data_IF_279947437050
#
_entry.id   IF_279947437050
#
_cell.length_a   1.000
_cell.length_b   1.000
_cell.length_c   1.000
_cell.angle_alpha   90.00
_cell.angle_beta   90.00
_cell.angle_gamma   90.00
#
_symmetry.space_group_name_H-M   'P 1'
#
loop_
_entity.id
_entity.type
_entity.pdbx_description
1 polymer ?
#
# COMPACT_ATOMS: atom_id res chain seq x y z
N UNK A 1 13.91 0.01 -22.65
CA UNK A 1 13.00 0.72 -23.39
C UNK A 1 12.98 1.78 -22.45
N UNK A 2 12.72 2.87 -23.74
CA UNK A 2 12.76 3.99 -23.45
C UNK A 2 11.08 5.02 -23.49
N UNK A 3 10.44 4.04 -23.21
CA UNK A 3 8.64 3.70 -23.01
C UNK A 3 8.34 3.43 -21.50
N UNK A 4 7.89 3.99 -21.04
CA UNK A 4 7.40 3.15 -19.39
C UNK A 4 6.61 2.23 -20.02
N UNK A 5 6.13 1.56 -19.05
CA UNK A 5 4.50 0.23 -18.98
C UNK A 5 3.81 0.67 -18.59
N UNK A 6 3.58 1.83 -18.08
CA UNK A 6 2.41 2.80 -17.77
C UNK A 6 2.64 4.29 -17.90
N UNK A 7 1.40 4.83 -17.91
CA UNK A 7 1.05 6.04 -18.34
C UNK A 7 0.89 6.85 -16.88
N UNK A 8 1.31 7.90 -16.63
CA UNK A 8 0.97 9.00 -15.39
C UNK A 8 1.58 10.32 -15.37
N UNK A 9 0.64 11.53 -15.63
CA UNK A 9 1.81 12.74 -15.53
C UNK A 9 2.63 13.10 -14.56
N UNK A 10 3.60 13.25 -15.41
CA UNK A 10 4.78 13.72 -14.71
C UNK A 10 5.58 12.51 -14.02
N UNK A 11 5.09 11.08 -14.67
CA UNK A 11 6.08 9.94 -14.25
C UNK A 11 7.35 9.75 -14.70
N UNK A 12 7.25 9.75 -16.09
CA UNK A 12 8.05 9.90 -17.51
C UNK A 12 9.90 10.93 -16.85
N UNK A 13 9.22 11.81 -16.40
CA UNK A 13 10.33 13.00 -16.18
C UNK A 13 10.69 12.63 -14.67
N UNK A 14 10.56 12.20 -13.56
CA UNK A 14 10.73 11.37 -12.21
C UNK A 14 11.67 10.62 -12.46
N UNK A 15 11.25 9.78 -13.58
CA UNK A 15 12.11 8.34 -13.54
C UNK A 15 13.34 8.58 -14.20
N UNK A 16 12.87 9.54 -15.47
CA UNK A 16 14.43 9.62 -16.55
C UNK A 16 15.64 10.77 -15.57
N UNK A 17 14.84 11.44 -14.34
CA UNK A 17 16.02 11.92 -14.01
C UNK A 17 16.35 11.13 -12.80
N UNK A 18 16.35 9.96 -12.34
CA UNK A 18 16.64 8.80 -11.17
C UNK A 18 17.42 7.80 -12.01
N UNK A 19 16.82 7.27 -12.76
CA UNK A 19 17.21 6.14 -13.72
C UNK A 19 18.68 6.21 -13.82
N UNK A 20 19.88 5.14 -13.56
CA UNK A 20 20.75 4.67 -13.61
C UNK A 20 21.63 5.30 -12.75
N UNK A 21 20.99 6.17 -11.51
CA UNK A 21 21.84 6.95 -10.26
C UNK A 21 21.38 6.15 -9.05
N UNK A 22 20.19 6.43 -8.43
CA UNK A 22 19.78 6.04 -7.64
C UNK A 22 18.38 4.99 -7.76
N UNK A 23 17.69 4.93 -8.51
CA UNK A 23 16.63 4.39 -9.41
C UNK A 23 17.17 3.37 -10.24
N UNK A 24 16.92 2.24 -10.28
CA UNK A 24 17.49 0.90 -10.77
C UNK A 24 16.42 -0.21 -11.16
N UNK A 25 15.96 -0.62 -12.46
CA UNK A 25 14.68 -1.77 -12.67
C UNK A 25 15.83 -3.23 -12.62
N UNK A 26 15.89 -4.17 -11.91
CA UNK A 26 16.69 -5.84 -12.66
C UNK A 26 15.41 -6.72 -12.45
N UNK A 27 15.51 -7.86 -13.09
CA UNK A 27 14.99 -8.86 -12.66
C UNK A 27 16.24 -9.79 -12.19
N UNK A 28 17.24 -9.52 -11.47
CA UNK A 28 18.25 -10.17 -10.65
C UNK A 28 17.33 -9.83 -9.17
N UNK A 29 16.18 -10.46 -8.62
CA UNK A 29 15.44 -10.27 -7.34
C UNK A 29 16.27 -10.44 -5.86
N UNK A 30 17.25 -11.68 -6.29
CA UNK A 30 18.00 -12.08 -5.03
C UNK A 30 19.19 -11.21 -4.93
N UNK A 31 19.75 -10.54 -5.98
CA UNK A 31 20.74 -9.95 -5.26
C UNK A 31 20.41 -8.46 -4.92
N UNK A 32 18.93 -8.00 -5.28
CA UNK A 32 17.93 -7.01 -4.55
C UNK A 32 17.59 -7.09 -3.09
N UNK A 33 17.16 -8.24 -3.09
CA UNK A 33 16.83 -8.84 -1.68
C UNK A 33 17.78 -8.28 -1.08
N UNK A 34 19.28 -9.00 -1.51
CA UNK A 34 20.45 -9.22 -0.15
C UNK A 34 21.17 -8.04 0.21
N UNK A 35 21.13 -6.95 -0.78
CA UNK A 35 21.30 -5.69 -0.91
C UNK A 35 20.54 -4.82 -0.20
N UNK A 36 19.48 -5.40 0.19
CA UNK A 36 18.25 -3.95 0.45
C UNK A 36 18.41 -4.25 2.05
N UNK A 37 18.47 -2.40 3.05
CA UNK A 37 18.11 -2.57 4.48
C UNK A 37 16.52 -2.61 4.09
N UNK A 38 15.75 -2.54 3.67
CA UNK A 38 14.09 -1.91 3.46
C UNK A 38 13.66 -2.57 1.94
N UNK A 39 12.56 -3.82 2.09
CA UNK A 39 12.08 -4.25 1.03
C UNK A 39 10.34 -3.93 0.88
N UNK A 40 9.92 -3.40 -0.02
CA UNK A 40 8.51 -3.02 -0.61
C UNK A 40 8.25 -4.42 -1.34
N UNK A 41 7.24 -5.10 -0.84
CA UNK A 41 6.24 -5.97 -1.67
C UNK A 41 5.34 -5.58 -2.20
N UNK A 42 5.05 -5.27 -2.92
CA UNK A 42 4.02 -4.15 -4.31
C UNK A 42 3.56 -5.73 -5.37
N UNK A 43 3.17 -6.38 -4.74
CA UNK A 43 2.31 -7.31 -5.74
C UNK A 43 1.00 -7.35 -5.69
N UNK A 44 0.73 -8.08 -6.85
CA UNK A 44 -1.08 -7.77 -6.46
C UNK A 44 -1.84 -8.98 -6.18
N UNK A 45 -2.92 -9.25 -5.35
CA UNK A 45 -3.52 -9.74 -4.64
C UNK A 45 -4.77 -9.91 -5.24
N UNK A 46 -4.92 -10.54 -6.16
CA UNK A 46 -6.48 -10.27 -7.17
C UNK A 46 -7.55 -11.71 -6.71
N UNK A 47 -8.63 -10.96 -7.24
CA UNK A 47 -10.03 -11.94 -6.35
C UNK A 47 -9.78 -13.55 -6.70
N UNK A 48 -9.98 -14.26 -5.66
CA UNK A 48 -10.34 -15.81 -5.49
C UNK A 48 -11.23 -15.68 -6.73
N UNK A 49 -10.88 -16.42 -7.81
CA UNK A 49 -11.80 -17.49 -8.86
C UNK A 49 -12.76 -18.67 -8.26
N UNK A 50 -11.85 -19.61 -7.40
CA UNK A 50 -12.33 -20.38 -6.95
C UNK A 50 -12.43 -21.00 -5.43
N UNK A 51 -12.86 -22.07 -4.75
CA UNK A 51 -12.87 -22.27 -3.40
C UNK A 51 -13.32 -21.55 -2.53
N UNK A 52 -12.81 -21.61 -1.05
CA UNK A 52 -13.55 -20.50 -0.07
C UNK A 52 -13.25 -19.57 -0.12
N UNK A 53 -14.40 -18.54 -0.37
CA UNK A 53 -14.31 -17.38 -0.51
C UNK A 53 -14.05 -16.76 -2.33
N UNK A 54 -14.39 -17.47 -2.89
CA UNK A 54 -14.55 -17.04 -4.57
C UNK A 54 -15.39 -16.31 -4.61
N UNK A 55 -15.07 -15.15 -5.36
CA UNK A 55 -15.71 -13.68 -5.64
C UNK A 55 -15.49 -12.36 -4.84
N UNK A 56 -14.48 -13.36 -3.72
CA UNK A 56 -14.88 -12.04 -2.89
C UNK A 56 -13.59 -11.96 -2.19
N UNK A 57 -12.57 -13.02 -1.81
CA UNK A 57 -11.39 -12.96 -0.91
C UNK A 57 -10.10 -12.91 -1.91
N UNK A 58 -9.38 -12.50 -1.46
CA UNK A 58 -7.91 -12.07 -1.98
C UNK A 58 -7.64 -13.39 -2.09
N UNK A 59 -6.50 -13.45 -3.19
CA UNK A 59 -5.63 -14.23 -3.22
C UNK A 59 -4.10 -13.87 -2.94
N UNK A 60 -3.82 -14.99 -1.97
CA UNK A 60 -2.42 -14.53 -1.21
C UNK A 60 -1.12 -15.28 -1.75
N UNK A 61 -1.18 -16.08 -2.82
CA UNK A 61 0.13 -16.57 -3.23
C UNK A 61 1.28 -15.67 -3.39
N UNK A 62 0.63 -14.45 -4.64
CA UNK A 62 1.96 -13.60 -4.51
C UNK A 62 2.72 -13.16 -3.46
N UNK A 63 2.36 -12.58 -2.66
CA UNK A 63 2.80 -12.10 -1.35
C UNK A 63 3.15 -13.30 -0.58
N UNK A 64 3.11 -14.62 -0.22
CA UNK A 64 3.43 -15.88 0.10
C UNK A 64 4.70 -16.03 -0.50
N UNK A 65 4.71 -16.34 -1.92
CA UNK A 65 5.86 -16.02 -2.51
C UNK A 65 6.91 -15.01 -2.21
N UNK A 66 6.24 -13.97 -2.61
CA UNK A 66 7.29 -12.91 -2.18
C UNK A 66 8.50 -13.20 -0.93
N UNK A 67 7.39 -13.39 0.60
CA UNK A 67 8.11 -14.00 1.65
C UNK A 67 8.91 -14.70 1.80
N UNK A 68 8.39 -16.01 1.05
CA UNK A 68 9.41 -17.29 0.79
C UNK A 68 10.69 -16.98 -0.23
N UNK A 69 10.53 -15.81 -0.90
CA UNK A 69 11.85 -15.47 -1.77
C UNK A 69 13.01 -14.84 -0.35
N UNK A 70 12.39 -13.96 -0.17
CA UNK A 70 13.08 -13.41 0.95
C UNK A 70 13.73 -14.08 2.03
N UNK A 71 12.92 -14.84 2.76
CA UNK A 71 13.70 -15.90 3.48
C UNK A 71 14.59 -16.87 3.50
N UNK A 72 14.25 -17.11 1.87
CA UNK A 72 15.30 -18.08 1.10
C UNK A 72 16.70 -17.11 1.07
N UNK A 73 16.88 -15.73 0.68
CA UNK A 73 17.95 -15.26 0.17
C UNK A 73 18.55 -13.92 1.25
N UNK A 74 17.49 -13.75 1.84
CA UNK A 74 17.94 -12.49 3.24
C UNK A 74 19.30 -12.80 4.01
N UNK A 75 19.46 -11.72 4.60
CA UNK A 75 21.01 -11.87 5.24
C UNK A 75 20.63 -10.80 6.36
N UNK A 76 21.25 -10.82 7.49
CA UNK A 76 21.15 -9.71 8.43
C UNK A 76 19.71 -9.64 8.68
N UNK A 77 19.38 -8.17 8.90
CA UNK A 77 18.67 -7.42 9.50
C UNK A 77 17.81 -6.69 7.99
N UNK A 78 16.42 -6.69 8.07
CA UNK A 78 16.00 -6.35 6.70
C UNK A 78 14.22 -5.77 7.85
N UNK A 79 13.79 -5.05 7.20
CA UNK A 79 12.23 -4.09 7.46
C UNK A 79 11.97 -4.73 5.74
N UNK A 80 10.49 -5.58 6.17
CA UNK A 80 9.87 -5.64 4.95
C UNK A 80 8.23 -4.84 4.78
N UNK A 81 8.32 -4.01 3.97
CA UNK A 81 7.27 -3.40 4.24
C UNK A 81 5.76 -3.65 2.96
N UNK A 82 4.92 -4.09 3.60
CA UNK A 82 3.48 -4.12 2.99
C UNK A 82 3.34 -2.93 2.25
N UNK A 83 2.92 -2.61 0.77
CA UNK A 83 2.29 -1.88 0.42
C UNK A 83 0.77 -1.77 -0.25
N UNK A 84 0.66 -3.09 -0.44
CA UNK A 84 -0.45 -3.30 -1.32
C UNK A 84 -1.72 -3.20 -0.66
N UNK A 85 -2.77 -3.11 -1.12
CA UNK A 85 -4.23 -3.24 -0.74
C UNK A 85 -4.69 -4.67 -0.41
N UNK A 86 -4.47 -5.38 0.52
CA UNK A 86 -4.47 -6.56 1.22
C UNK A 86 -5.02 -6.68 2.44
N UNK A 87 -5.81 -7.84 2.23
CA UNK A 87 -6.69 -7.89 4.10
C UNK A 87 -5.83 -8.14 5.13
N UNK A 88 -6.81 -7.74 6.05
CA UNK A 88 -6.32 -8.00 7.70
C UNK A 88 -5.63 -9.22 7.99
N UNK A 89 -4.92 -8.64 8.67
CA UNK A 89 -3.36 -10.03 8.81
C UNK A 89 -2.68 -10.09 7.85
N UNK A 90 -2.54 -9.60 6.94
CA UNK A 90 -1.68 -10.28 5.76
C UNK A 90 -0.10 -9.83 6.51
N UNK A 91 -0.03 -8.72 7.16
CA UNK A 91 1.14 -8.72 7.17
C UNK A 91 1.89 -9.81 8.57
N UNK A 92 1.01 -10.08 8.90
CA UNK A 92 1.34 -11.64 10.35
C UNK A 92 1.59 -12.89 9.34
N UNK A 93 0.49 -13.04 8.03
CA UNK A 93 0.82 -14.38 7.78
C UNK A 93 2.36 -14.04 6.70
N UNK A 94 3.00 -12.75 6.78
CA UNK A 94 3.85 -12.68 5.97
C UNK A 94 5.28 -13.05 7.57
N UNK A 95 4.75 -12.54 8.26
CA UNK A 95 6.17 -12.74 9.55
C UNK A 95 6.01 -13.85 9.84
N UNK A 96 5.03 -15.02 9.32
CA UNK A 96 5.01 -16.45 10.14
C UNK A 96 5.65 -17.46 9.01
N UNK A 97 5.33 -16.92 7.64
CA UNK A 97 6.34 -16.86 6.52
C UNK A 97 7.90 -16.83 6.91
N UNK A 98 8.42 -15.94 7.12
CA UNK A 98 9.61 -15.55 7.22
C UNK A 98 9.70 -16.02 9.01
N UNK A 99 9.60 -16.09 9.58
CA UNK A 99 9.73 -17.01 10.59
C UNK A 99 10.29 -18.40 10.41
N UNK A 100 9.32 -18.98 9.70
CA UNK A 100 9.31 -20.81 9.87
C UNK A 100 10.45 -21.06 8.50
N UNK A 101 10.66 -19.54 7.82
CA UNK A 101 11.49 -20.41 6.45
C UNK A 101 13.04 -19.68 6.39
N UNK A 102 13.17 -18.80 6.93
CA UNK A 102 14.44 -18.19 6.94
C UNK A 102 15.36 -18.79 7.13
N UNK A 103 16.50 -19.51 6.44
CA UNK A 103 17.89 -19.95 6.56
C UNK A 103 19.19 -18.96 6.89
N UNK A 104 19.32 -17.99 7.19
CA UNK A 104 20.58 -17.42 6.90
C UNK A 104 20.70 -16.39 8.09
N UNK A 105 20.07 -16.86 9.15
CA UNK A 105 19.92 -16.23 10.50
C UNK A 105 19.59 -14.34 10.77
N UNK A 106 18.72 -14.43 9.40
CA UNK A 106 18.14 -13.22 8.78
C UNK A 106 17.49 -12.90 10.34
N UNK A 107 17.13 -11.51 10.28
CA UNK A 107 15.91 -11.39 11.04
C UNK A 107 15.07 -9.86 10.23
N UNK A 108 13.71 -10.14 10.66
CA UNK A 108 12.93 -9.51 10.33
C UNK A 108 12.17 -9.01 11.16
N UNK A 109 11.48 -7.16 10.37
CA UNK A 109 10.76 -6.63 10.76
C UNK A 109 9.55 -5.68 10.22
N UNK A 110 8.30 -6.20 10.12
CA UNK A 110 7.13 -6.38 9.28
C UNK A 110 6.11 -4.77 9.62
N UNK A 111 6.71 -4.07 8.25
CA UNK A 111 5.24 -3.16 8.44
C UNK A 111 4.60 -2.84 7.72
N UNK A 112 3.22 -2.45 7.83
CA UNK A 112 2.28 -2.24 6.68
C UNK A 112 1.93 -0.50 6.18
N UNK A 113 2.07 -0.21 5.12
CA UNK A 113 2.31 1.12 4.63
C UNK A 113 1.54 1.34 3.15
N UNK A 114 -0.34 1.47 3.36
CA UNK A 114 -0.88 1.19 2.48
C UNK A 114 -0.79 2.35 1.45
N UNK A 115 -1.02 2.54 0.39
CA UNK A 115 -1.14 3.57 -0.66
C UNK A 115 -2.22 3.99 -0.65
N UNK A 116 -2.20 5.28 -0.88
CA UNK A 116 -3.74 6.30 -0.73
C UNK A 116 -3.55 6.71 -2.12
N UNK A 117 -2.89 6.20 -3.28
CA UNK A 117 -2.96 6.96 -4.73
C UNK A 117 -4.36 7.14 -5.93
N UNK A 118 -4.67 7.61 -6.69
CA UNK A 118 -5.63 7.67 -7.75
C UNK A 118 -4.64 7.52 -8.97
N UNK A 119 -5.45 6.51 -9.95
CA UNK A 119 -4.32 6.49 -11.11
C UNK A 119 -4.73 7.93 -11.92
N UNK A 120 -4.00 8.37 -12.38
CA UNK A 120 -4.23 9.80 -13.50
C UNK A 120 -3.57 10.95 -12.33
N UNK A 121 -3.14 10.77 -11.01
CA UNK A 121 -2.42 11.49 -10.45
C UNK A 121 -1.73 11.13 -9.95
N UNK A 122 -0.86 10.00 -9.83
CA UNK A 122 -0.15 9.27 -9.04
C UNK A 122 1.04 9.80 -8.30
N UNK A 123 1.83 10.71 -9.33
CA UNK A 123 2.72 11.19 -8.84
C UNK A 123 2.51 12.80 -8.15
N UNK A 124 1.23 13.34 -8.14
CA UNK A 124 0.95 14.18 -7.08
C UNK A 124 0.31 13.24 -6.03
N UNK A 125 -0.43 12.80 -5.60
CA UNK A 125 -0.67 12.48 -4.80
C UNK A 125 0.73 11.18 -4.01
N UNK A 126 1.55 11.32 -4.42
CA UNK A 126 2.91 10.68 -4.20
C UNK A 126 4.25 11.78 -3.54
N UNK A 127 3.77 13.36 -4.17
CA UNK A 127 4.75 14.27 -3.57
C UNK A 127 4.10 14.91 -2.55
N UNK A 128 3.11 15.41 -2.63
CA UNK A 128 1.80 15.97 -1.78
C UNK A 128 0.56 15.35 -1.19
N UNK A 129 1.12 14.03 -0.25
CA UNK A 129 -0.03 13.29 0.11
C UNK A 129 -0.79 13.80 1.26
N UNK A 130 -1.76 14.09 1.43
CA UNK A 130 -3.00 14.00 2.57
C UNK A 130 -2.43 13.15 3.69
N UNK A 131 -1.62 12.09 3.44
CA UNK A 131 -1.66 11.45 4.80
C UNK A 131 -0.40 10.29 4.11
N UNK A 132 0.53 9.92 5.13
CA UNK A 132 1.10 8.73 5.01
C UNK A 132 0.81 7.69 6.54
N UNK A 133 0.10 6.58 5.91
CA UNK A 133 -0.05 5.87 7.05
C UNK A 133 1.14 4.90 7.29
N UNK A 134 1.59 4.38 8.67
CA UNK A 134 2.73 3.25 8.39
C UNK A 134 2.39 2.54 9.93
N UNK A 135 1.68 1.15 9.76
CA UNK A 135 1.78 0.35 10.56
C UNK A 135 3.10 -0.67 11.24
N UNK A 136 3.22 -0.63 12.43
CA UNK A 136 4.12 -1.54 12.79
C UNK A 136 3.58 -2.39 13.80
N UNK A 137 4.89 -3.17 14.76
CA UNK A 137 4.60 -3.94 15.73
C UNK A 137 5.09 -2.69 17.49
N UNK A 138 4.42 -3.11 18.36
CA UNK A 138 4.94 -2.66 19.71
C UNK A 138 5.64 -3.15 20.61
N UNK A 139 6.82 -3.74 19.45
CA UNK A 139 7.93 -4.04 20.22
C UNK A 139 8.95 -3.11 20.10
N UNK A 140 10.18 -2.81 20.97
CA UNK A 140 11.19 -1.90 20.75
C UNK A 140 11.96 -1.85 18.79
N UNK A 141 12.22 -3.24 18.72
CA UNK A 141 12.46 -3.65 17.23
C UNK A 141 11.53 -3.24 16.09
N UNK A 142 10.34 -3.35 16.51
CA UNK A 142 8.88 -2.62 15.19
C UNK A 142 9.17 -0.98 15.51
N UNK A 143 9.53 -0.53 16.56
CA UNK A 143 9.17 0.94 16.65
C UNK A 143 10.93 1.45 15.91
N UNK A 144 11.74 0.75 15.64
CA UNK A 144 13.25 1.38 15.46
C UNK A 144 13.15 0.96 14.02
N UNK A 145 12.30 -0.37 13.14
CA UNK A 145 11.76 -0.25 11.87
C UNK A 145 10.46 0.69 11.54
N UNK A 146 9.92 1.00 12.20
CA UNK A 146 8.78 1.76 11.83
C UNK A 146 9.33 3.61 11.56
N UNK A 147 10.02 3.76 12.39
CA UNK A 147 10.49 5.42 13.04
C UNK A 147 11.90 5.23 11.63
N UNK A 148 13.08 4.08 10.95
CA UNK A 148 13.26 4.18 10.03
C UNK A 148 12.48 4.20 8.30
N UNK A 149 11.28 3.65 8.71
CA UNK A 149 10.52 4.26 7.42
C UNK A 149 9.86 5.52 7.38
N UNK A 150 9.44 6.35 8.40
CA UNK A 150 9.19 7.24 8.88
C UNK A 150 10.67 8.27 8.08
N UNK A 151 11.62 7.78 8.55
CA UNK A 151 12.89 8.90 8.23
C UNK A 151 12.65 9.27 6.61
N UNK A 152 12.42 7.67 5.75
CA UNK A 152 12.54 8.05 4.42
C UNK A 152 10.93 9.15 3.92
N UNK A 153 9.94 8.21 4.31
CA UNK A 153 9.18 9.95 4.04
C UNK A 153 9.49 11.17 4.14
N UNK A 154 9.92 11.20 5.25
CA UNK A 154 10.14 12.87 5.97
C UNK A 154 11.26 13.87 5.52
N UNK A 155 12.21 13.04 4.42
CA UNK A 155 12.65 13.66 3.20
C UNK A 155 12.11 14.87 2.58
N UNK A 156 10.55 14.45 2.37
CA UNK A 156 9.18 15.67 1.13
C UNK A 156 7.84 15.53 2.04
N UNK A 157 7.84 14.69 2.99
CA UNK A 157 6.63 14.53 3.70
C UNK A 157 6.60 15.39 4.68
N UNK A 158 6.19 16.19 5.31
CA UNK A 158 5.96 16.74 6.58
C UNK A 158 5.54 15.87 7.29
N UNK A 159 6.19 16.13 8.89
CA UNK A 159 6.17 15.12 9.73
C UNK A 159 4.99 14.88 10.31
N UNK A 160 3.90 15.80 10.33
CA UNK A 160 2.49 15.50 11.04
C UNK A 160 1.07 15.15 10.16
N UNK A 161 2.05 14.79 8.76
CA UNK A 161 1.05 13.88 7.88
C UNK A 161 1.42 12.72 8.16
N UNK A 162 2.21 12.51 8.63
CA UNK A 162 2.81 10.69 9.05
C UNK A 162 2.48 10.23 9.69
N UNK A 163 1.10 9.57 9.35
CA UNK A 163 0.28 8.98 10.90
C UNK A 163 1.40 7.20 11.20
N UNK A 164 1.69 7.52 12.42
CA UNK A 164 2.36 5.88 12.80
C UNK A 164 1.00 5.20 13.85
N UNK A 165 1.00 4.06 13.50
CA UNK A 165 -0.18 3.04 14.08
C UNK A 165 0.15 1.33 14.23
N UNK A 166 -0.64 0.59 15.13
CA UNK A 166 -0.28 -1.03 15.25
C UNK A 166 -0.35 -1.11 13.50
N UNK A 167 0.17 -2.56 13.47
CA UNK A 167 -0.02 -3.37 12.08
C UNK A 167 -1.39 -3.86 11.34
N UNK A 168 -2.42 -4.10 12.35
CA UNK A 168 -3.65 -3.87 12.18
C UNK A 168 -4.54 -2.86 12.07
N UNK A 169 -4.45 -1.78 12.38
CA UNK A 169 -5.31 -0.88 12.34
C UNK A 169 -4.29 0.11 11.05
N UNK A 170 -3.05 0.10 10.82
CA UNK A 170 -2.80 0.06 9.07
C UNK A 170 -3.85 -0.37 7.80
N UNK A 171 -3.78 -1.69 8.55
CA UNK A 171 -4.36 -2.49 7.33
C UNK A 171 -5.79 -2.37 6.86
N UNK A 172 -6.38 -2.69 8.64
CA UNK A 172 -8.03 -1.89 8.48
C UNK A 172 -8.24 -0.63 8.24
N UNK A 173 -7.41 0.55 8.19
CA UNK A 173 -8.07 2.04 8.18
C UNK A 173 -7.91 2.09 6.24
N UNK A 174 -6.85 1.24 5.31
CA UNK A 174 -7.58 1.49 4.01
C UNK A 174 -8.07 0.89 3.68
N UNK A 175 -8.98 -0.58 4.31
CA UNK A 175 -10.13 -1.39 3.82
C UNK A 175 -11.28 -0.17 4.06
N UNK A 176 -11.15 0.61 5.06
CA UNK A 176 -12.61 1.40 5.80
C UNK A 176 -12.52 2.72 5.30
N UNK A 177 -10.92 3.49 4.89
CA UNK A 177 -11.19 4.12 3.76
C UNK A 177 -12.00 4.31 2.30
N UNK A 178 -11.49 3.11 1.54
CA UNK A 178 -12.12 2.56 0.25
C UNK A 178 -13.51 2.65 0.31
N UNK A 179 -14.23 1.80 1.84
CA UNK A 179 -15.11 1.27 1.98
C UNK A 179 -16.11 2.71 1.93
N UNK A 180 -15.72 3.74 3.11
CA UNK A 180 -16.54 4.96 2.83
C UNK A 180 -16.56 5.49 1.76
N UNK A 181 -15.34 5.76 1.02
CA UNK A 181 -15.44 6.21 -0.21
C UNK A 181 -16.67 5.54 -1.11
N UNK A 182 -16.62 4.47 -1.47
CA UNK A 182 -17.61 3.40 -2.13
C UNK A 182 -18.84 4.18 -1.49
N UNK A 183 -19.15 4.12 0.03
CA UNK A 183 -20.63 4.54 0.03
C UNK A 183 -21.13 5.45 0.20
N UNK A 184 -20.00 6.52 -0.07
CA UNK A 184 -20.47 7.76 -0.51
C UNK A 184 -21.14 7.75 -1.92
N UNK A 185 -20.66 7.13 -3.00
CA UNK A 185 -20.69 7.35 -4.19
C UNK A 185 -22.16 6.70 -4.07
N UNK A 186 -22.26 5.18 -3.33
CA UNK A 186 -23.58 4.61 -3.52
C UNK A 186 -24.47 5.47 -2.95
N UNK A 187 -24.71 5.90 -1.97
CA UNK A 187 -25.63 6.86 -1.15
C UNK A 187 -25.72 7.75 -1.88
N UNK A 188 -24.96 8.22 -2.67
CA UNK A 188 -25.89 9.74 -3.52
C UNK A 188 -26.51 8.94 -5.47
N UNK A 189 -25.95 7.86 -5.41
CA UNK A 189 -26.71 6.70 -6.64
C UNK A 189 -28.38 6.24 -5.89
N UNK A 190 -27.68 6.28 -5.06
CA UNK A 190 -29.50 6.27 -4.62
C UNK A 190 -30.42 6.79 -4.51
N UNK A 191 -30.02 8.43 -3.84
CA UNK A 191 -30.38 9.11 -4.34
C UNK A 191 -31.61 9.81 -5.38
N UNK A 192 -30.48 9.93 -6.44
CA UNK A 192 -30.49 9.90 -7.90
C UNK A 192 -31.91 9.40 -8.41
N UNK A 193 -31.97 8.24 -7.91
CA UNK A 193 -33.45 7.50 -8.44
C UNK A 193 -34.65 7.64 -7.53
N UNK A 194 -34.22 8.67 -6.38
CA UNK A 194 -35.49 9.45 -5.78
C UNK A 194 -35.68 10.35 -6.63
N UNK A 195 -34.98 11.28 -6.65
CA UNK A 195 -34.70 12.70 -7.55
C UNK A 195 -35.86 12.38 -8.96
N UNK A 196 -35.25 11.39 -10.06
CA UNK A 196 -35.73 11.04 -10.92
C UNK A 196 -37.66 10.29 -10.83
N UNK A 197 -37.97 10.21 -9.91
CA UNK A 197 -39.20 10.07 -9.63
C UNK A 197 -40.02 10.89 -8.69
N UNK A 198 -39.65 12.21 -8.33
CA UNK A 198 -39.93 13.33 -7.70
C UNK A 198 -39.83 14.69 -8.51
N UNK A 199 -38.91 14.48 -9.12
CA UNK A 199 -38.85 15.94 -10.16
C UNK A 199 -37.45 16.65 -9.46
N UNK A 200 -36.80 15.91 -8.88
CA UNK A 200 -35.63 16.86 -8.14
C UNK A 200 -34.21 16.65 -8.98
N UNK A 201 -33.58 17.60 -9.06
CA UNK A 201 -32.30 17.70 -9.48
C UNK A 201 -31.39 16.83 -8.59
N UNK A 202 -30.71 15.97 -8.77
CA UNK A 202 -29.28 14.88 -7.96
C UNK A 202 -28.24 16.30 -7.97
N UNK A 203 -27.75 16.76 -8.27
CA UNK A 203 -26.50 17.78 -8.89
C UNK A 203 -26.91 18.74 -7.73
N UNK A 204 -28.29 19.49 -7.93
CA UNK A 204 -28.33 20.23 -6.35
C UNK A 204 -28.25 19.48 -5.12
N UNK A 205 -29.05 18.75 -5.34
CA UNK A 205 -29.15 17.66 -3.82
C UNK A 205 -27.74 17.33 -2.96
N UNK A 206 -26.92 17.17 -4.20
CA UNK A 206 -25.27 16.96 -3.97
C UNK A 206 -24.52 18.03 -3.35
N UNK A 207 -24.57 19.29 -3.64
CA UNK A 207 -24.18 20.57 -3.71
C UNK A 207 -24.93 20.80 -2.34
N UNK A 208 -25.90 20.67 -2.40
CA UNK A 208 -26.90 21.55 -0.72
C UNK A 208 -25.87 20.20 0.19
N UNK A 209 -26.16 18.98 0.29
CA UNK A 209 -25.41 18.24 1.29
C UNK A 209 -23.92 18.41 1.44
N UNK A 210 -23.28 18.55 0.00
CA UNK A 210 -21.80 18.74 0.50
C UNK A 210 -21.23 20.11 0.82
N UNK A 211 -22.63 20.82 1.75
CA UNK A 211 -21.97 22.51 2.25
C UNK A 211 -21.65 21.98 3.37
N UNK A 212 -22.55 20.99 4.08
CA UNK A 212 -22.37 20.50 5.23
C UNK A 212 -20.44 20.39 5.89
N UNK A 213 -20.40 20.73 6.95
CA UNK A 213 -18.60 20.96 7.06
C UNK A 213 -18.38 19.82 8.18
#
# INVERSE_FOLDING_TARGET
>A
SDVLPVYEPGLDEVVTAARGKNLHFTTDIKAAIKAADLIFVSVGTPTKSYGIGAGRAADLRYIEGAARLIAEVAEGNKIIVEKSTIPVKTASAIKTILAANSTNDATFQVLSNPEFLAEGTAVEDLTAPDRILIGGESTPEGQIALEALVSVYAHWVPRERIITTNLWSSELSKLVANAFLAQRISSINSISALCEATGADVDEVANAIGTDS
#
